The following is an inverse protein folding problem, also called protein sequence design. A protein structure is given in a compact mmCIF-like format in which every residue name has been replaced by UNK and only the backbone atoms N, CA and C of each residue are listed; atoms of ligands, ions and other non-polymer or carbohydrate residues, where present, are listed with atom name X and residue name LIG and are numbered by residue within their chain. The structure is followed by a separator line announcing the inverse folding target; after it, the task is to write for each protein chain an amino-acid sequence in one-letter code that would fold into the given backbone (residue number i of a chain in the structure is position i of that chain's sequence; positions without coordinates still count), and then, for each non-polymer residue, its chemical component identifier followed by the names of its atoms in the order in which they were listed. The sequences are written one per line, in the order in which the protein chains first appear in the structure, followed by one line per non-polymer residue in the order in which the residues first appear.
data_IF_079378041204
#
_entry.id   IF_079378041204
#
_cell.length_a   1.000
_cell.length_b   1.000
_cell.length_c   1.000
_cell.angle_alpha   90.00
_cell.angle_beta   90.00
_cell.angle_gamma   90.00
#
_symmetry.space_group_name_H-M   'P 1'
#
loop_
_entity.id
_entity.type
_entity.pdbx_description
1 polymer ?
#
# COMPACT_ATOMS: atom_id res chain seq x y z
N UNK A 1 23.14 0.06 0.36
CA UNK A 1 22.96 -0.60 1.58
C UNK A 1 22.11 -2.20 0.74
N UNK A 2 23.18 -2.51 -0.18
CA UNK A 2 22.51 -4.07 -0.91
C UNK A 2 23.38 -5.04 -0.36
N UNK A 3 22.29 -5.66 0.92
CA UNK A 3 22.82 -7.04 0.99
C UNK A 3 23.06 -8.07 -0.16
N UNK A 4 24.02 -8.60 -0.63
CA UNK A 4 24.76 -9.37 -1.50
C UNK A 4 24.37 -10.64 -0.65
N UNK A 5 23.04 -11.51 -0.97
CA UNK A 5 22.82 -12.94 -0.67
C UNK A 5 22.85 -13.95 -1.94
N UNK A 6 23.73 -14.65 -1.95
CA UNK A 6 24.12 -16.39 -2.96
C UNK A 6 23.57 -17.44 -2.12
N UNK A 7 22.64 -18.00 -3.04
CA UNK A 7 21.97 -19.70 -2.78
C UNK A 7 23.33 -20.36 -3.73
N UNK A 8 23.57 -21.24 -2.77
CA UNK A 8 24.79 -22.21 -2.80
C UNK A 8 23.92 -23.63 -2.92
N UNK A 9 23.92 -23.51 -4.52
CA UNK A 9 23.52 -25.12 -4.20
C UNK A 9 24.40 -26.19 -5.72
N UNK A 10 24.06 -27.44 -5.91
CA UNK A 10 24.70 -28.01 -6.81
C UNK A 10 24.09 -28.27 -8.15
N UNK A 11 23.06 -28.05 -7.91
CA UNK A 11 21.39 -27.38 -9.20
C UNK A 11 21.99 -26.23 -9.88
N UNK A 12 22.31 -26.37 -11.14
CA UNK A 12 22.38 -25.28 -11.90
C UNK A 12 20.92 -24.34 -11.70
N UNK A 13 20.20 -24.63 -11.42
CA UNK A 13 19.20 -23.65 -11.52
C UNK A 13 18.96 -22.63 -10.49
N UNK A 14 19.67 -23.36 -9.80
CA UNK A 14 19.76 -22.10 -8.23
C UNK A 14 20.88 -21.46 -8.86
N UNK A 15 22.02 -22.07 -9.22
CA UNK A 15 23.21 -20.77 -9.67
C UNK A 15 22.41 -19.77 -11.09
N UNK A 16 21.21 -19.84 -11.78
CA UNK A 16 20.95 -18.94 -12.36
C UNK A 16 20.04 -18.00 -11.99
N UNK A 17 19.30 -18.28 -10.66
CA UNK A 17 18.37 -17.89 -9.71
C UNK A 17 19.88 -16.38 -9.29
N UNK A 18 20.77 -16.71 -8.69
CA UNK A 18 21.69 -15.86 -8.28
C UNK A 18 21.99 -14.60 -9.00
N UNK A 19 21.68 -14.96 -10.29
CA UNK A 19 21.45 -13.81 -11.99
C UNK A 19 20.96 -13.04 -11.65
N UNK A 20 19.56 -13.15 -11.16
CA UNK A 20 18.14 -12.50 -11.07
C UNK A 20 18.54 -11.81 -9.60
N UNK A 21 19.24 -12.31 -8.91
CA UNK A 21 18.99 -12.36 -7.56
C UNK A 21 19.20 -10.19 -7.23
N UNK A 22 20.50 -9.91 -8.32
CA UNK A 22 20.28 -8.44 -8.05
C UNK A 22 19.68 -7.78 -8.53
N UNK A 23 19.01 -8.18 -9.87
CA UNK A 23 17.94 -7.04 -10.84
C UNK A 23 16.57 -7.30 -9.61
N UNK A 24 16.53 -8.30 -8.80
CA UNK A 24 15.09 -8.01 -8.09
C UNK A 24 15.28 -6.59 -7.08
N UNK A 25 16.54 -7.14 -6.19
CA UNK A 25 17.08 -5.85 -5.04
C UNK A 25 16.84 -4.30 -5.83
N UNK A 26 17.78 -4.31 -7.36
CA UNK A 26 17.57 -3.38 -7.74
C UNK A 26 16.42 -2.81 -8.26
N UNK A 27 15.50 -3.32 -8.70
CA UNK A 27 14.25 -3.31 -9.31
C UNK A 27 13.17 -2.57 -8.27
N UNK A 28 13.60 -3.32 -6.86
CA UNK A 28 12.56 -2.87 -5.67
C UNK A 28 13.43 -1.72 -4.70
N UNK A 29 14.35 -1.24 -5.00
CA UNK A 29 15.04 0.02 -4.80
C UNK A 29 14.71 0.94 -5.78
N UNK A 30 14.64 0.61 -6.97
CA UNK A 30 13.94 2.09 -7.84
C UNK A 30 12.51 2.27 -7.78
N UNK A 31 11.91 0.75 -7.31
CA UNK A 31 10.62 1.31 -7.05
C UNK A 31 10.52 1.90 -5.66
N UNK A 32 11.12 1.62 -4.77
CA UNK A 32 10.90 2.27 -3.29
C UNK A 32 11.54 3.82 -3.51
N UNK A 33 12.70 3.90 -3.79
CA UNK A 33 13.45 5.33 -4.13
C UNK A 33 13.02 6.19 -5.03
N UNK A 34 12.18 5.67 -5.67
CA UNK A 34 11.79 6.66 -7.39
C UNK A 34 10.73 7.68 -6.51
N UNK A 35 11.00 8.50 -6.18
CA UNK A 35 9.73 9.26 -4.85
C UNK A 35 8.52 9.67 -6.14
N UNK A 36 8.66 8.90 -7.41
CA UNK A 36 7.99 9.45 -8.68
C UNK A 36 7.22 8.11 -9.13
N UNK A 37 7.45 6.68 -8.47
CA UNK A 37 7.05 5.45 -9.14
C UNK A 37 7.01 5.39 -10.25
N UNK A 38 7.22 4.05 -10.73
CA UNK A 38 7.51 3.62 -12.72
C UNK A 38 5.66 3.13 -12.90
N UNK A 39 5.24 3.40 -12.03
CA UNK A 39 3.87 2.47 -12.40
C UNK A 39 2.51 3.92 -13.30
N UNK A 40 2.63 5.01 -13.12
CA UNK A 40 1.97 5.60 -13.20
C UNK A 40 2.55 6.21 -15.10
N UNK A 41 1.97 7.28 -15.81
CA UNK A 41 2.44 7.90 -16.87
C UNK A 41 2.92 9.26 -16.86
N UNK A 42 3.94 9.19 -15.92
CA UNK A 42 5.12 10.30 -15.56
C UNK A 42 6.22 9.67 -14.50
N UNK A 43 5.84 7.95 -14.55
CA UNK A 43 6.97 7.64 -13.39
C UNK A 43 6.70 8.06 -11.91
N UNK A 44 5.38 9.06 -11.59
CA UNK A 44 5.81 9.64 -10.78
C UNK A 44 4.58 9.14 -9.22
N UNK A 45 4.07 8.02 -8.82
CA UNK A 45 3.66 7.81 -8.25
C UNK A 45 3.41 6.30 -7.06
N UNK A 46 3.61 6.48 -5.60
CA UNK A 46 3.55 4.62 -5.03
C UNK A 46 2.11 4.15 -5.84
N UNK A 47 1.75 3.35 -5.91
CA UNK A 47 0.33 2.63 -5.75
C UNK A 47 0.27 2.17 -4.12
N UNK A 48 -0.94 2.16 -3.77
CA UNK A 48 -1.06 2.13 -2.68
C UNK A 48 -0.95 0.64 -2.12
N UNK A 49 -1.80 -0.43 -3.43
CA UNK A 49 -1.27 -1.75 -3.43
C UNK A 49 -0.09 -1.94 -3.43
N UNK A 50 0.53 -1.82 -4.17
CA UNK A 50 2.12 -2.00 -5.00
C UNK A 50 3.00 -1.66 -3.63
N UNK A 51 2.92 -0.70 -3.35
CA UNK A 51 3.73 -0.31 -2.04
C UNK A 51 3.74 -1.45 -1.08
N UNK A 52 2.71 -1.32 -1.07
CA UNK A 52 2.02 -2.49 0.76
C UNK A 52 2.55 -3.94 0.04
N UNK A 53 3.03 -4.20 -1.06
CA UNK A 53 3.19 -5.66 -1.13
C UNK A 53 4.76 -5.97 -1.42
N UNK A 54 5.58 -5.94 -2.52
CA UNK A 54 6.88 -6.18 -2.68
C UNK A 54 7.58 -5.27 -1.41
N UNK A 55 7.69 -3.84 -1.83
CA UNK A 55 8.60 -2.96 -0.95
C UNK A 55 8.32 -3.58 0.40
N UNK A 56 7.26 -3.75 1.25
CA UNK A 56 7.19 -4.26 2.50
C UNK A 56 8.04 -5.63 2.79
N UNK A 57 7.64 -6.54 2.08
CA UNK A 57 7.94 -7.87 1.81
C UNK A 57 9.14 -8.03 1.71
N UNK A 58 10.06 -7.19 1.26
CA UNK A 58 11.65 -7.26 0.55
C UNK A 58 12.12 -6.33 1.93
N UNK A 59 11.83 -5.38 2.37
CA UNK A 59 12.32 -4.61 3.52
C UNK A 59 12.52 -5.16 4.79
N UNK A 60 11.27 -6.12 4.99
CA UNK A 60 10.87 -7.43 6.40
C UNK A 60 11.76 -8.42 6.14
N UNK A 61 12.26 -8.69 4.78
CA UNK A 61 13.30 -10.06 4.41
C UNK A 61 14.32 -9.51 4.68
N UNK A 62 14.82 -8.34 4.28
CA UNK A 62 16.27 -7.73 4.51
C UNK A 62 16.48 -7.11 5.77
N UNK A 63 15.59 -7.36 7.01
CA UNK A 63 15.62 -7.02 8.13
C UNK A 63 15.75 -5.53 8.78
N UNK A 64 14.56 -4.67 7.47
CA UNK A 64 14.78 -3.16 7.99
C UNK A 64 13.73 -2.65 8.44
N UNK A 65 13.14 -3.40 9.45
CA UNK A 65 11.82 -2.63 9.66
C UNK A 65 11.22 -1.36 9.83
N UNK A 66 12.36 -0.17 10.04
CA UNK A 66 12.38 0.81 10.44
C UNK A 66 11.52 1.73 8.75
N UNK A 67 12.12 0.69 7.54
CA UNK A 67 11.97 1.45 6.39
C UNK A 67 9.94 0.97 6.15
N UNK A 68 10.21 -0.02 6.70
CA UNK A 68 8.62 -0.56 6.71
C UNK A 68 7.73 0.70 7.58
N UNK A 69 7.93 0.69 8.50
CA UNK A 69 7.69 2.19 9.50
C UNK A 69 7.20 2.96 8.62
N UNK A 70 8.36 3.76 8.26
CA UNK A 70 8.17 5.11 7.35
C UNK A 70 6.71 4.70 5.77
N UNK A 71 6.81 3.47 5.20
CA UNK A 71 5.80 3.66 4.67
C UNK A 71 5.00 3.22 4.70
N UNK A 72 4.59 2.75 6.26
CA UNK A 72 3.10 2.86 7.17
C UNK A 72 2.81 4.36 7.45
N UNK A 73 3.81 5.41 7.63
CA UNK A 73 3.41 6.33 7.62
C UNK A 73 3.15 7.09 6.30
N UNK A 74 3.83 6.79 5.47
CA UNK A 74 2.83 7.60 4.22
C UNK A 74 2.08 6.99 3.35
N UNK A 75 1.74 5.90 3.88
CA UNK A 75 0.27 5.11 3.31
C UNK A 75 -0.79 6.07 4.32
N UNK A 76 -0.61 5.86 5.52
CA UNK A 76 -1.82 6.75 6.40
C UNK A 76 -1.73 7.85 6.40
N UNK A 77 -0.78 8.81 5.73
CA UNK A 77 -0.91 9.89 5.41
C UNK A 77 -1.85 10.18 4.43
N UNK A 78 -2.36 8.92 3.37
CA UNK A 78 -2.82 10.23 2.47
C UNK A 78 -4.00 9.02 2.43
N UNK A 79 -4.80 8.37 3.46
CA UNK A 79 -5.87 7.65 4.02
C UNK A 79 -6.86 9.13 3.66
N UNK A 80 -8.26 8.84 3.17
CA UNK A 80 -9.15 9.76 2.98
C UNK A 80 -9.45 9.98 4.43
N UNK A 81 -9.61 11.24 5.14
CA UNK A 81 -10.47 12.08 6.26
C UNK A 81 -12.14 11.33 6.33
N UNK A 82 -12.49 11.13 4.87
CA UNK A 82 -13.92 11.41 5.01
C UNK A 82 -14.71 10.22 5.03
N UNK A 83 -13.92 9.16 4.45
CA UNK A 83 -14.87 7.66 4.49
C UNK A 83 -13.83 6.82 5.02
N UNK A 84 -12.40 6.76 5.31
CA UNK A 84 -11.52 6.00 5.51
C UNK A 84 -10.47 5.54 4.64
N UNK A 85 -10.97 5.23 3.52
CA UNK A 85 -10.29 4.78 1.66
C UNK A 85 -9.15 5.51 1.65
N UNK A 86 -8.49 4.69 0.42
CA UNK A 86 -7.45 5.68 -0.02
C UNK A 86 -7.43 5.84 -1.24
N UNK A 87 -6.56 6.70 -2.30
CA UNK A 87 -6.58 6.77 -3.71
C UNK A 87 -6.18 5.65 -3.79
N UNK A 88 -6.39 4.87 -5.28
CA UNK A 88 -5.23 3.53 -6.11
C UNK A 88 -3.89 4.37 -6.01
N UNK A 89 -3.17 5.49 -6.53
CA UNK A 89 -2.17 5.96 -6.12
C UNK A 89 -1.87 7.32 -5.81
N UNK A 90 -0.71 7.84 -4.93
CA UNK A 90 -0.51 8.89 -4.56
C UNK A 90 1.00 9.47 -5.14
N UNK A 91 1.12 10.75 -5.02
CA UNK A 91 2.26 11.70 -5.74
C UNK A 91 2.75 12.22 -4.37
N UNK A 92 4.25 12.57 -4.14
CA UNK A 92 5.12 12.90 -3.27
C UNK A 92 5.59 14.09 -3.13
N UNK A 93 6.30 14.96 -2.46
CA UNK A 93 6.58 16.41 -2.29
C UNK A 93 5.91 17.68 -3.19
N UNK A 94 6.33 18.24 -4.29
CA UNK A 94 5.69 19.26 -4.71
C UNK A 94 4.41 19.00 -5.89
N UNK A 95 4.54 17.25 -6.09
CA UNK A 95 3.02 16.84 -6.47
C UNK A 95 2.50 16.26 -5.42
N UNK A 96 2.13 16.13 -4.19
CA UNK A 96 1.38 15.44 -3.24
C UNK A 96 -0.01 15.88 -3.39
N UNK A 97 -0.93 16.69 -4.52
CA UNK A 97 -2.07 16.88 -4.41
C UNK A 97 -2.29 16.24 -5.35
N UNK A 98 -1.12 15.44 -6.48
CA UNK A 98 -2.14 14.25 -7.25
C UNK A 98 -2.24 12.78 -6.39
N UNK A 99 -3.38 13.02 -6.65
CA UNK A 99 -3.81 11.45 -6.39
C UNK A 99 -4.79 10.89 -7.18
N UNK A 100 -5.28 9.63 -6.98
CA UNK A 100 -5.90 8.92 -8.16
C UNK A 100 -7.71 9.37 -7.52
N UNK A 101 -8.11 9.93 -8.30
CA UNK A 101 -9.95 9.76 -7.78
C UNK A 101 -10.53 8.70 -7.36
N UNK A 102 -10.12 7.61 -7.93
CA UNK A 102 -10.75 6.14 -8.27
C UNK A 102 -10.03 5.47 -6.85
N UNK A 103 -10.66 4.30 -6.38
CA UNK A 103 -10.20 3.08 -5.67
C UNK A 103 -10.60 1.60 -6.25
N UNK A 104 -9.57 1.08 -6.23
CA UNK A 104 -10.35 -0.60 -6.69
C UNK A 104 -10.26 -0.87 -5.00
N UNK A 105 -11.64 -2.13 -5.05
CA UNK A 105 -12.62 -2.25 -4.05
C UNK A 105 -11.11 -3.24 -3.16
N UNK A 106 -9.87 -3.92 -3.33
CA UNK A 106 -9.29 -4.06 -2.32
C UNK A 106 -7.98 -3.76 -1.83
N UNK A 107 -7.82 -2.22 -2.53
CA UNK A 107 -6.99 -1.06 -2.24
C UNK A 107 -6.97 -1.25 -0.57
N UNK A 108 -8.35 -1.32 -0.08
CA UNK A 108 -8.37 -0.88 1.53
C UNK A 108 -7.73 -1.91 2.37
N UNK A 109 -8.12 -3.29 2.11
CA UNK A 109 -7.48 -4.28 3.18
C UNK A 109 -5.62 -4.06 2.70
N UNK A 110 -4.81 -3.55 1.95
CA UNK A 110 -3.50 -3.39 2.07
C UNK A 110 -2.80 -2.54 3.19
N UNK A 111 -2.97 -1.59 3.57
CA UNK A 111 -2.81 -0.84 4.52
C UNK A 111 -2.72 -1.19 5.68
N UNK A 112 -3.93 -2.24 5.90
CA UNK A 112 -3.92 -2.80 7.42
C UNK A 112 -2.90 -4.25 7.38
N UNK A 113 -2.88 -5.19 5.96
CA UNK A 113 -1.77 -6.20 6.09
C UNK A 113 -0.59 -5.22 6.43
N UNK A 114 0.15 -4.04 5.99
CA UNK A 114 1.16 -3.79 6.16
C UNK A 114 1.54 -3.87 7.89
N UNK A 115 0.56 -2.95 8.28
CA UNK A 115 0.32 -2.87 9.73
C UNK A 115 0.67 -4.31 10.28
N UNK A 116 -0.14 -5.09 9.67
CA UNK A 116 -0.39 -6.44 10.82
C UNK A 116 1.28 -6.93 10.76
N UNK A 117 1.43 -7.11 9.58
CA UNK A 117 2.65 -7.74 9.23
C UNK A 117 3.67 -7.28 10.31
N UNK A 118 3.90 -5.67 10.03
CA UNK A 118 4.70 -5.08 10.84
C UNK A 118 4.99 -5.71 12.70
N UNK A 119 3.49 -5.71 13.27
CA UNK A 119 3.27 -5.88 14.51
C UNK A 119 3.73 -7.33 14.73
N UNK A 120 3.41 -7.99 13.37
CA UNK A 120 4.02 -9.59 14.21
C UNK A 120 4.88 -9.65 13.81
N UNK A 121 5.90 -9.08 13.23
CA UNK A 121 7.71 -9.22 12.62
C UNK A 121 8.10 -8.62 13.95
N UNK A 122 7.85 -7.40 14.48
CA UNK A 122 8.74 -6.52 15.58
C UNK A 122 8.27 -6.20 16.65
N UNK A 123 7.16 -6.73 17.13
CA UNK A 123 5.90 -6.56 18.32
C UNK A 123 6.41 -5.00 18.68
N UNK A 124 6.27 -4.46 18.14
CA UNK A 124 6.67 -3.05 18.03
C UNK A 124 5.10 -2.59 18.15
N UNK A 125 4.19 -2.52 19.24
CA UNK A 125 2.75 -2.06 18.97
C UNK A 125 3.00 -0.21 19.65
N UNK A 126 4.13 0.67 20.00
CA UNK A 126 4.03 1.71 19.83
C UNK A 126 3.52 2.64 18.54
N UNK A 127 3.84 2.34 17.41
CA UNK A 127 3.53 2.45 16.07
C UNK A 127 2.23 3.02 16.52
N UNK A 128 1.29 2.07 16.81
CA UNK A 128 -0.09 2.36 16.92
C UNK A 128 -0.45 3.83 17.69
N UNK A 129 0.61 4.47 18.58
CA UNK A 129 0.19 5.39 18.67
C UNK A 129 0.64 6.96 18.09
N UNK A 130 1.34 6.31 16.94
CA UNK A 130 1.89 7.83 16.20
C UNK A 130 0.60 8.49 15.59
N UNK A 131 1.14 9.58 15.71
CA UNK A 131 -0.26 10.67 15.06
C UNK A 131 0.50 10.97 13.81
N UNK A 132 -0.98 10.37 12.83
CA UNK A 132 -0.91 10.74 11.57
C UNK A 132 -1.99 11.60 10.94
N UNK A 133 -1.57 13.00 10.25
CA UNK A 133 -2.78 13.38 9.54
C UNK A 133 -3.83 12.27 8.63
N UNK A 134 -4.78 13.03 7.93
CA UNK A 134 -5.62 12.52 6.98
C UNK A 134 -5.53 13.22 6.07
N UNK A 135 -5.80 13.10 4.86
CA UNK A 135 -6.06 13.21 3.36
C UNK A 135 -7.50 13.89 3.13
N UNK A 136 -8.07 15.53 2.91
CA UNK A 136 -8.91 15.92 2.84
C UNK A 136 -9.16 15.33 0.97
N UNK A 137 -10.38 15.12 0.68
CA UNK A 137 -10.92 14.25 -0.83
C UNK A 137 -10.75 15.72 -1.19
N UNK A 138 -11.64 16.42 -0.83
CA UNK A 138 -11.91 17.94 -1.49
C UNK A 138 -10.88 18.63 -2.44
N UNK A 139 -9.70 18.96 -1.81
CA UNK A 139 -8.54 19.32 -2.01
C UNK A 139 -7.17 18.54 -2.00
N UNK A 140 -6.98 17.11 -2.21
CA UNK A 140 -5.76 16.28 -1.55
C UNK A 140 -5.00 16.88 -0.69
N UNK A 141 -5.14 18.05 0.17
CA UNK A 141 -4.17 18.16 1.25
C UNK A 141 -3.98 17.54 2.43
N UNK A 142 -3.03 17.53 3.19
CA UNK A 142 -3.51 16.95 4.43
C UNK A 142 -3.90 18.04 5.39
N UNK A 143 -4.80 17.06 6.24
CA UNK A 143 -5.58 17.72 6.96
C UNK A 143 -4.62 18.37 8.32
N UNK A 144 -4.89 19.08 8.82
CA UNK A 144 -4.58 19.92 10.39
C UNK A 144 -4.36 18.99 11.44
N UNK A 145 -5.50 18.41 11.73
CA UNK A 145 -6.14 17.48 12.63
C UNK A 145 -5.33 16.12 12.52
N UNK A 146 -4.88 15.49 13.46
CA UNK A 146 -4.38 14.26 13.56
C UNK A 146 -4.74 13.18 14.36
N UNK A 147 -5.03 11.75 13.99
CA UNK A 147 -5.10 11.01 14.71
C UNK A 147 -4.04 9.89 14.80
N UNK A 148 -4.43 8.89 15.81
CA UNK A 148 -2.86 7.91 16.21
C UNK A 148 -3.62 6.65 14.89
N UNK A 149 -2.76 6.19 14.61
CA UNK A 149 -2.50 5.06 13.45
C UNK A 149 -3.62 4.16 14.34
N UNK A 150 -3.60 3.89 15.60
CA UNK A 150 -4.63 3.02 16.17
C UNK A 150 -6.31 3.37 15.64
N UNK A 151 -6.76 4.59 15.32
CA UNK A 151 -7.72 5.42 15.17
C UNK A 151 -7.94 5.14 13.22
N UNK A 152 -6.72 5.33 12.45
CA UNK A 152 -7.15 5.24 11.05
C UNK A 152 -7.14 3.60 11.00
N UNK A 153 -6.52 2.44 11.31
CA UNK A 153 -7.25 1.29 11.67
C UNK A 153 -8.39 0.90 11.69
N UNK A 154 -9.19 1.88 12.73
CA UNK A 154 -10.57 1.24 13.08
C UNK A 154 -11.21 2.25 12.22
N UNK A 155 -10.91 2.95 11.41
CA UNK A 155 -11.63 3.84 10.21
C UNK A 155 -11.86 2.65 9.22
N UNK A 156 -10.45 2.29 8.73
CA UNK A 156 -10.26 1.30 7.75
C UNK A 156 -11.22 -0.34 8.56
N UNK A 157 -10.93 -0.26 8.88
CA UNK A 157 -12.01 -1.92 9.35
C UNK A 157 -13.55 -1.26 9.17
N UNK A 158 -14.18 0.22 9.93
CA UNK A 158 -15.09 0.11 9.56
C UNK A 158 -15.78 0.67 8.34
N UNK A 159 -14.82 1.30 7.60
CA UNK A 159 -15.40 1.04 5.81
C UNK A 159 -15.14 -0.34 5.35
N UNK A 160 -14.80 -1.29 5.44
CA UNK A 160 -14.21 -2.53 5.20
C UNK A 160 -16.04 -3.14 5.54
N UNK A 161 -16.24 -2.80 6.47
CA UNK A 161 -17.07 -3.83 7.52
C UNK A 161 -18.45 -3.25 6.74
N UNK A 162 -19.00 -1.96 5.90
CA UNK A 162 -20.32 -0.83 5.66
C UNK A 162 -20.02 -1.50 4.19
N UNK A 163 -19.13 -1.94 3.76
CA UNK A 163 -18.88 -2.29 2.20
C UNK A 163 -18.71 -3.62 1.88
N UNK A 164 -19.22 -4.75 2.13
CA UNK A 164 -19.51 -5.85 2.19
C UNK A 164 -20.87 -6.22 0.71
N UNK A 165 -20.41 -6.48 0.30
CA UNK A 165 -21.56 -7.14 -0.43
C UNK A 165 -22.65 -7.43 0.14
N UNK A 166 -23.90 -7.26 0.06
CA UNK A 166 -25.04 -7.49 0.61
C UNK A 166 -25.16 -9.35 1.14
N UNK A 167 -25.01 -9.95 2.49
CA UNK A 167 -25.58 -11.42 2.63
C UNK A 167 -24.39 -11.73 2.26
N UNK A 168 -22.99 -11.50 2.45
CA UNK A 168 -21.58 -11.78 2.16
C UNK A 168 -20.41 -11.25 2.97
N UNK A 169 -19.00 -12.04 3.63
CA UNK A 169 -18.51 -10.93 3.62
C UNK A 169 -17.19 -10.83 2.61
N UNK A 170 -17.57 -10.30 1.48
CA UNK A 170 -16.56 -10.09 -0.14
C UNK A 170 -16.71 -8.58 0.38
N UNK A 171 -15.42 -7.66 0.09
CA UNK A 171 -15.52 -6.97 0.26
C UNK A 171 -16.36 -6.51 -1.90
N UNK A 172 -16.52 -5.17 -1.74
CA UNK A 172 -17.34 -4.76 -3.43
C UNK A 172 -15.37 -4.32 -4.21
N UNK A 173 -16.44 -4.55 -5.16
CA UNK A 173 -15.59 -4.46 -6.73
C UNK A 173 -14.45 -3.04 -6.64
N UNK A 174 -15.12 -1.97 -6.02
CA UNK A 174 -14.67 -0.86 -6.65
C UNK A 174 -14.94 0.01 -7.87
N UNK A 175 -13.75 1.00 -8.22
CA UNK A 175 -13.54 1.75 -9.15
C UNK A 175 -12.85 0.49 -10.63
N UNK A 176 -12.35 -0.83 -9.72
CA UNK A 176 -11.65 -1.55 -11.09
C UNK A 176 -10.91 -2.54 -10.22
N UNK A 177 -10.14 -3.33 -10.48
CA UNK A 177 -9.70 -4.80 -10.03
C UNK A 177 -8.30 -4.59 -10.25
N UNK A 178 -7.32 -5.38 -9.91
CA UNK A 178 -5.80 -5.12 -10.28
C UNK A 178 -5.62 -5.69 -11.74
N UNK A 179 -6.98 -6.57 -12.27
CA UNK A 179 -6.32 -6.44 -13.71
C UNK A 179 -7.43 -5.59 -14.37
N UNK A 180 -7.45 -3.84 -14.93
CA UNK A 180 -7.93 -3.34 -15.29
C UNK A 180 -8.88 -3.60 -16.39
N UNK A 181 -8.44 -4.78 -16.62
CA UNK A 181 -9.49 -5.37 -18.42
C UNK A 181 -10.37 -5.90 -17.21
N UNK A 182 -10.76 -6.51 -16.18
CA UNK A 182 -11.94 -7.22 -15.73
C UNK A 182 -12.72 -5.97 -14.97
N UNK A 183 -14.25 -6.59 -15.65
CA UNK A 183 -15.17 -5.50 -15.54
C UNK A 183 -16.34 -6.41 -15.14
N UNK A 184 -17.14 -6.06 -13.31
CA UNK A 184 -17.99 -6.96 -13.08
C UNK A 184 -19.32 -7.38 -14.22
N UNK A 185 -19.81 -8.35 -14.16
CA UNK A 185 -20.96 -8.52 -15.25
C UNK A 185 -21.62 -7.87 -15.17
N UNK A 186 -22.55 -7.44 -13.91
CA UNK A 186 -23.59 -6.90 -13.13
C UNK A 186 -23.31 -5.57 -12.92
N UNK A 187 -23.41 -4.32 -12.75
CA UNK A 187 -23.07 -3.26 -13.02
C UNK A 187 -23.55 -2.78 -11.48
N UNK A 188 -24.57 -3.39 -10.86
CA UNK A 188 -24.87 -3.25 -9.47
C UNK A 188 -24.00 -3.85 -8.60
N UNK A 189 -22.93 -4.35 -8.62
CA UNK A 189 -21.72 -4.80 -7.95
C UNK A 189 -20.52 -3.64 -7.74
N UNK A 190 -20.89 -2.19 -8.87
CA UNK A 190 -20.08 -1.18 -9.03
C UNK A 190 -21.09 -0.15 -8.07
N UNK A 191 -22.38 -0.40 -8.32
CA UNK A 191 -23.29 0.61 -7.95
C UNK A 191 -23.22 0.51 -6.18
N UNK A 192 -23.38 -0.75 -5.43
CA UNK A 192 -23.38 -1.29 -4.44
C UNK A 192 -22.33 -0.88 -3.23
N UNK A 193 -21.67 0.49 -3.42
CA UNK A 193 -20.32 1.16 -3.01
C UNK A 193 -21.28 1.92 -2.28
#
# INVERSE_FOLDING_TARGET
MLHHFELTHTDSSVQQMNQLTRWYTHNMLVHYLSPHGLEQYGGAAWGTRDVSQGPTEFFFATQQPKIVASIIQHLFENQFEDDGNWPQWFMFDRYEEQKASESHGDIIVWPLKVVTDYLEQTADYSILATEIPYTSRKDNHKTKETASLFEHLKKEINYIEQHFLPETFLSCYGDGDWDDTLQPYDNRLKEQM
#
